data_IF_601042349534
#
_entry.id   IF_601042349534
#
_cell.length_a   1.000
_cell.length_b   1.000
_cell.length_c   1.000
_cell.angle_alpha   90.00
_cell.angle_beta   90.00
_cell.angle_gamma   90.00
#
_symmetry.space_group_name_H-M   'P 1'
#
loop_
_entity.id
_entity.type
_entity.pdbx_description
1 polymer ?
#
# COMPACT_ATOMS: atom_id res chain seq x y z
N UNK A 1 -46.04 62.54 55.42
CA UNK A 1 -44.87 61.97 54.50
C UNK A 1 -45.72 61.19 53.78
N UNK A 2 -45.68 60.54 52.27
CA UNK A 2 -46.34 59.64 51.06
C UNK A 2 -47.48 59.06 51.99
N UNK A 3 -48.50 58.58 51.48
CA UNK A 3 -49.25 58.01 50.41
C UNK A 3 -49.04 56.46 50.55
N UNK A 4 -49.76 55.72 49.78
CA UNK A 4 -51.29 55.88 49.77
C UNK A 4 -51.63 54.17 49.18
N UNK A 5 -52.91 53.28 48.76
CA UNK A 5 -53.52 52.38 48.23
C UNK A 5 -53.16 51.19 48.05
N UNK A 6 -54.36 50.54 48.98
CA UNK A 6 -54.89 48.99 48.44
C UNK A 6 -54.71 48.80 46.71
N UNK A 7 -54.95 47.45 46.89
CA UNK A 7 -55.60 47.25 45.48
C UNK A 7 -55.83 45.35 45.83
N UNK A 8 -56.95 45.16 45.74
CA UNK A 8 -57.24 43.47 45.46
C UNK A 8 -56.75 42.83 44.05
N UNK A 9 -56.69 41.53 44.19
CA UNK A 9 -57.60 40.47 42.86
C UNK A 9 -56.72 39.40 42.99
N UNK A 10 -57.93 38.04 43.24
CA UNK A 10 -58.38 37.32 42.34
C UNK A 10 -58.01 37.13 40.64
N UNK A 11 -57.79 35.71 40.63
CA UNK A 11 -57.85 35.01 38.92
C UNK A 11 -56.85 34.26 38.89
N UNK A 12 -57.59 32.70 39.26
CA UNK A 12 -58.53 32.21 38.26
C UNK A 12 -57.59 31.59 37.19
N UNK A 13 -57.05 29.99 37.33
CA UNK A 13 -57.41 28.95 36.58
C UNK A 13 -57.79 29.40 34.85
N UNK A 14 -56.08 29.02 34.07
CA UNK A 14 -56.11 28.16 32.47
C UNK A 14 -55.68 27.05 32.97
N UNK A 15 -56.14 26.69 32.46
CA UNK A 15 -55.74 25.11 31.72
C UNK A 15 -55.30 25.03 30.23
N UNK A 16 -53.73 24.97 29.69
CA UNK A 16 -53.37 24.55 28.91
C UNK A 16 -52.67 23.67 28.09
N UNK A 17 -53.31 22.53 27.30
CA UNK A 17 -53.27 21.29 27.02
C UNK A 17 -51.26 21.20 26.83
N UNK A 18 -51.01 19.98 27.35
CA UNK A 18 -49.22 19.98 26.57
C UNK A 18 -48.95 19.58 25.28
N UNK A 19 -48.61 20.42 24.40
CA UNK A 19 -48.04 20.24 23.22
C UNK A 19 -47.26 19.75 22.89
N UNK A 20 -47.24 18.32 22.66
CA UNK A 20 -45.63 17.24 22.32
C UNK A 20 -44.71 18.59 21.51
N UNK A 21 -43.44 18.72 21.74
CA UNK A 21 -42.72 19.73 20.42
C UNK A 21 -43.12 18.47 19.86
N UNK A 22 -43.13 19.11 18.32
CA UNK A 22 -42.44 18.32 17.14
C UNK A 22 -40.84 17.95 16.58
N UNK A 23 -40.05 17.26 17.58
CA UNK A 23 -38.95 17.08 17.41
C UNK A 23 -39.16 17.22 15.74
N UNK A 24 -38.55 18.24 15.00
CA UNK A 24 -37.81 18.76 13.70
C UNK A 24 -36.63 17.68 13.77
N UNK A 25 -37.17 16.47 12.71
CA UNK A 25 -35.91 15.40 12.65
C UNK A 25 -35.01 16.70 11.52
N UNK A 26 -34.21 17.71 12.33
CA UNK A 26 -32.81 18.05 11.50
C UNK A 26 -32.47 17.02 10.54
N UNK A 27 -32.56 16.31 9.43
CA UNK A 27 -31.78 15.54 8.37
C UNK A 27 -30.46 16.18 8.60
N UNK A 28 -29.85 15.73 9.19
CA UNK A 28 -28.01 15.45 9.11
C UNK A 28 -27.98 15.03 8.00
N UNK A 29 -27.41 16.47 7.02
CA UNK A 29 -26.88 16.02 5.80
C UNK A 29 -25.62 15.48 5.95
N UNK A 30 -26.07 14.01 5.41
CA UNK A 30 -24.66 12.84 5.81
C UNK A 30 -23.99 13.44 4.44
N UNK A 31 -22.90 14.30 5.18
CA UNK A 31 -22.04 15.02 3.92
C UNK A 31 -21.63 13.78 2.75
N UNK A 32 -22.69 14.16 1.37
CA UNK A 32 -21.69 13.20 0.38
C UNK A 32 -20.54 13.33 0.11
N UNK A 33 -19.80 12.25 0.38
CA UNK A 33 -18.41 12.42 0.63
C UNK A 33 -18.12 11.82 -1.29
N UNK A 34 -18.09 12.73 -1.75
CA UNK A 34 -17.33 13.46 -3.45
C UNK A 34 -16.49 12.26 -3.67
N UNK A 35 -16.72 11.47 -4.15
CA UNK A 35 -16.19 10.03 -4.51
C UNK A 35 -15.38 10.66 -5.47
N UNK A 36 -13.42 10.95 -5.30
CA UNK A 36 -12.22 11.26 -5.65
C UNK A 36 -12.47 10.35 -7.65
N UNK A 37 -12.08 11.14 -8.40
CA UNK A 37 -12.44 10.97 -10.08
C UNK A 37 -11.06 11.29 -10.03
N UNK A 38 -9.73 10.63 -10.70
CA UNK A 38 -8.83 11.04 -11.74
C UNK A 38 -8.57 11.32 -13.09
N UNK A 39 -8.21 11.99 -13.09
CA UNK A 39 -8.15 12.37 -14.64
C UNK A 39 -7.05 11.73 -15.33
N UNK A 40 -6.53 10.29 -14.86
CA UNK A 40 -5.81 9.50 -15.04
C UNK A 40 -6.64 8.20 -14.62
N UNK A 41 -8.10 8.53 -14.94
CA UNK A 41 -9.04 6.67 -14.52
C UNK A 41 -8.59 5.72 -15.36
N UNK A 42 -8.41 6.07 -16.45
CA UNK A 42 -8.11 4.89 -17.55
C UNK A 42 -6.89 4.37 -16.92
N UNK A 43 -5.75 4.65 -16.95
CA UNK A 43 -4.65 3.97 -16.43
C UNK A 43 -4.84 3.32 -15.14
N UNK A 44 -5.78 4.27 -13.93
CA UNK A 44 -5.94 3.39 -12.49
C UNK A 44 -6.68 2.45 -12.65
N UNK A 45 -7.44 2.26 -13.86
CA UNK A 45 -8.41 1.08 -13.99
C UNK A 45 -8.23 0.15 -14.47
N UNK A 46 -6.45 0.00 -14.70
CA UNK A 46 -6.14 -1.18 -15.34
C UNK A 46 -5.28 -2.00 -14.26
N UNK A 47 -5.85 -1.39 -12.80
CA UNK A 47 -4.96 -1.79 -11.53
C UNK A 47 -6.34 -2.59 -11.04
N UNK A 48 -5.93 -3.65 -10.29
CA UNK A 48 -7.44 -4.62 -9.63
C UNK A 48 -7.32 -3.81 -8.09
N UNK A 49 -8.63 -3.55 -7.78
CA UNK A 49 -8.81 -2.93 -6.47
C UNK A 49 -8.83 -3.65 -5.25
N UNK A 50 -7.88 -3.94 -4.25
CA UNK A 50 -8.00 -5.04 -3.27
C UNK A 50 -8.09 -4.19 -1.95
N UNK A 51 -8.08 -4.62 -0.78
CA UNK A 51 -8.72 -4.77 0.48
C UNK A 51 -7.74 -6.16 1.43
N UNK A 52 -7.08 -5.77 2.23
CA UNK A 52 -6.47 -6.67 2.93
C UNK A 52 -6.09 -6.38 4.29
N UNK A 53 -5.77 -6.98 5.19
CA UNK A 53 -5.01 -7.12 6.61
C UNK A 53 -3.72 -7.48 6.32
N UNK A 54 -3.28 -8.09 5.97
CA UNK A 54 -1.91 -8.30 5.58
C UNK A 54 -1.60 -8.65 4.06
N UNK A 55 -0.88 -8.39 2.90
CA UNK A 55 -0.50 -9.09 1.55
C UNK A 55 1.15 -9.19 1.50
N UNK A 56 0.90 -10.45 1.36
CA UNK A 56 2.26 -11.20 1.01
C UNK A 56 2.42 -10.63 -0.44
N UNK A 57 3.65 -9.96 -0.49
CA UNK A 57 4.19 -9.52 -2.24
C UNK A 57 5.36 -10.36 -2.51
N UNK A 58 5.21 -11.25 -3.51
CA UNK A 58 7.07 -12.13 -3.58
C UNK A 58 6.78 -12.01 -5.33
N UNK A 59 7.81 -12.36 -6.17
CA UNK A 59 7.90 -12.53 -7.56
C UNK A 59 8.34 -14.30 -6.96
N UNK A 60 8.52 -14.87 -8.71
CA UNK A 60 8.49 -16.41 -8.85
C UNK A 60 9.34 -16.56 -10.03
N UNK A 61 10.42 -17.67 -10.21
CA UNK A 61 10.77 -17.76 -11.52
C UNK A 61 9.60 -17.71 -12.88
N UNK A 62 8.86 -18.26 -12.58
CA UNK A 62 7.86 -18.89 -13.91
C UNK A 62 6.69 -17.27 -13.77
N UNK A 63 7.09 -16.49 -13.44
CA UNK A 63 6.12 -14.99 -13.72
C UNK A 63 5.36 -15.14 -14.86
N UNK A 64 5.41 -15.85 -16.02
CA UNK A 64 4.02 -16.07 -16.67
C UNK A 64 3.14 -17.21 -16.81
N UNK A 65 3.27 -17.72 -15.91
CA UNK A 65 2.05 -18.46 -15.06
C UNK A 65 1.11 -17.73 -14.87
N UNK A 66 -0.44 -18.07 -15.55
CA UNK A 66 -1.23 -17.29 -14.82
C UNK A 66 -2.17 -17.66 -14.21
N UNK A 67 -1.82 -18.73 -13.22
CA UNK A 67 -1.77 -18.22 -11.51
C UNK A 67 -1.27 -17.55 -11.07
N UNK A 68 0.06 -17.41 -11.44
CA UNK A 68 0.90 -16.19 -10.49
C UNK A 68 0.23 -15.23 -10.40
N UNK A 69 0.06 -14.48 -8.90
CA UNK A 69 -0.75 -13.85 -8.33
C UNK A 69 -0.45 -12.68 -8.68
N UNK A 70 0.58 -11.97 -8.79
CA UNK A 70 1.22 -11.07 -9.34
C UNK A 70 1.63 -10.97 -10.93
N UNK A 71 1.49 -11.20 -12.10
CA UNK A 71 1.54 -12.28 -13.20
C UNK A 71 0.85 -10.09 -13.85
N UNK A 72 -0.13 -9.85 -12.93
CA UNK A 72 -0.83 -8.26 -13.63
C UNK A 72 -1.47 -8.36 -15.10
N UNK A 73 -2.02 -7.21 -15.08
CA UNK A 73 -2.04 -6.74 -17.13
C UNK A 73 -1.24 -5.94 -17.65
N UNK A 74 -0.73 -6.44 -18.66
CA UNK A 74 -0.06 -5.97 -19.35
C UNK A 74 -0.28 -4.12 -19.58
N UNK A 75 0.44 -2.97 -18.87
CA UNK A 75 0.24 -1.81 -19.50
C UNK A 75 0.43 -1.37 -21.16
N UNK A 76 0.56 -0.45 -21.33
CA UNK A 76 0.30 0.07 -22.79
C UNK A 76 1.54 1.07 -22.68
N UNK A 77 2.00 1.50 -24.19
CA UNK A 77 3.38 2.47 -24.22
C UNK A 77 2.74 3.52 -23.22
N UNK A 78 1.35 3.88 -23.83
CA UNK A 78 0.78 5.30 -23.31
C UNK A 78 1.08 5.90 -21.91
N UNK A 79 0.51 4.28 -20.96
CA UNK A 79 0.43 4.12 -19.50
C UNK A 79 2.19 4.38 -18.96
N UNK A 80 2.75 4.12 -19.77
CA UNK A 80 4.65 4.28 -19.22
C UNK A 80 4.63 5.67 -18.26
N UNK A 81 3.97 6.65 -18.71
CA UNK A 81 4.53 8.30 -18.50
C UNK A 81 4.59 8.29 -17.35
N UNK A 82 3.20 7.78 -16.70
CA UNK A 82 3.13 7.45 -15.04
C UNK A 82 4.06 6.96 -14.48
N UNK A 83 5.25 6.28 -15.27
CA UNK A 83 6.43 5.79 -14.28
C UNK A 83 7.32 6.53 -13.90
N UNK A 84 8.42 6.40 -12.81
CA UNK A 84 9.57 7.00 -12.85
C UNK A 84 10.44 6.67 -14.18
N UNK A 85 11.04 7.51 -14.86
CA UNK A 85 12.29 7.03 -15.67
C UNK A 85 13.12 6.48 -15.50
N UNK A 86 13.63 6.24 -14.23
CA UNK A 86 14.58 5.51 -13.52
C UNK A 86 14.28 3.73 -13.81
N UNK A 87 13.11 3.59 -13.55
CA UNK A 87 12.43 2.46 -13.81
C UNK A 87 12.58 1.69 -15.39
N UNK A 88 13.71 0.87 -15.38
CA UNK A 88 13.35 -0.14 -16.52
C UNK A 88 12.03 -0.55 -17.06
N UNK A 89 11.50 0.22 -17.52
CA UNK A 89 9.82 -0.68 -18.26
C UNK A 89 9.92 -0.61 -19.73
N UNK A 90 11.42 -0.88 -20.23
CA UNK A 90 11.31 -0.53 -21.48
C UNK A 90 12.76 -1.46 -21.71
N UNK A 91 13.03 -2.75 -22.16
CA UNK A 91 14.07 -3.35 -22.58
C UNK A 91 13.78 -3.68 -24.42
N UNK A 92 14.54 -3.15 -25.06
CA UNK A 92 14.42 -3.53 -26.44
C UNK A 92 12.77 -2.99 -27.38
N UNK A 93 12.62 -1.79 -26.89
CA UNK A 93 10.61 -1.46 -27.29
C UNK A 93 9.55 -2.03 -26.83
N UNK A 94 9.99 -2.92 -25.94
CA UNK A 94 9.13 -3.86 -25.57
C UNK A 94 8.28 -2.69 -24.11
N UNK A 95 6.79 -3.04 -23.52
CA UNK A 95 6.67 -2.60 -22.20
C UNK A 95 6.76 -3.90 -21.47
N UNK A 96 7.14 -3.60 -20.72
CA UNK A 96 7.63 -4.83 -19.35
C UNK A 96 6.95 -4.00 -17.64
N UNK A 97 5.54 -3.56 -18.24
CA UNK A 97 4.82 -2.84 -16.88
C UNK A 97 3.77 -3.79 -16.68
N UNK A 98 2.86 -4.56 -15.42
CA UNK A 98 2.19 -5.26 -15.56
C UNK A 98 1.43 -4.49 -14.27
N UNK A 99 0.07 -3.94 -14.55
CA UNK A 99 -0.71 -3.65 -13.51
C UNK A 99 -0.99 -4.32 -12.77
N UNK A 100 -1.00 -4.70 -11.17
CA UNK A 100 -1.73 -5.94 -10.43
C UNK A 100 -2.33 -4.91 -9.47
N UNK A 101 -2.02 -4.02 -8.82
CA UNK A 101 -3.24 -3.98 -7.30
C UNK A 101 -3.17 -2.53 -6.76
N UNK A 102 -4.31 -2.31 -6.59
CA UNK A 102 -4.58 -0.87 -6.32
C UNK A 102 -5.18 -0.51 -5.04
N UNK A 103 -4.91 0.35 -3.72
CA UNK A 103 -5.73 -0.01 -2.54
C UNK A 103 -5.18 1.74 -1.85
N UNK A 104 -6.25 2.14 -1.22
CA UNK A 104 -6.59 2.99 -0.43
C UNK A 104 -4.82 3.43 0.49
N UNK A 105 -4.29 4.04 0.50
CA UNK A 105 -3.69 4.50 1.54
C UNK A 105 -3.73 5.20 2.47
N UNK A 106 -4.34 6.54 2.29
CA UNK A 106 -5.05 7.36 2.95
C UNK A 106 -5.83 8.06 2.03
N UNK A 107 -6.45 9.41 2.43
CA UNK A 107 -7.84 10.46 1.76
C UNK A 107 -6.43 11.09 0.40
N UNK A 108 -5.25 11.33 0.37
CA UNK A 108 -4.42 11.82 -0.47
C UNK A 108 -3.65 10.77 -1.23
N UNK A 109 -3.35 9.82 -0.82
CA UNK A 109 -2.70 9.02 -1.50
C UNK A 109 -3.27 7.47 -1.85
N UNK A 110 -2.88 7.08 -3.11
CA UNK A 110 -3.13 6.04 -3.39
C UNK A 110 -2.12 5.07 -3.64
N UNK A 111 -1.93 3.19 -2.85
CA UNK A 111 -1.06 2.75 -3.60
C UNK A 111 -0.82 1.84 -4.44
N UNK A 112 -0.19 1.58 -5.38
CA UNK A 112 -0.19 1.01 -6.91
C UNK A 112 0.96 -0.60 -6.44
N UNK A 113 0.50 -1.87 -6.85
CA UNK A 113 1.39 -2.70 -6.87
C UNK A 113 1.58 -2.65 -8.35
N UNK A 114 2.68 -2.66 -9.09
CA UNK A 114 2.83 -2.86 -10.54
C UNK A 114 4.25 -3.69 -10.80
N UNK A 115 4.29 -4.97 -11.52
CA UNK A 115 5.71 -5.58 -11.94
C UNK A 115 6.35 -5.09 -12.76
N UNK A 116 7.42 -4.66 -12.79
CA UNK A 116 8.25 -3.89 -13.84
C UNK A 116 9.51 -4.69 -14.10
N UNK A 117 10.17 -4.50 -14.81
CA UNK A 117 11.55 -4.93 -15.20
C UNK A 117 12.56 -4.99 -13.83
N UNK A 118 12.87 -6.20 -13.52
CA UNK A 118 14.27 -6.94 -13.17
C UNK A 118 15.35 -6.88 -14.24
N UNK A 119 16.09 -7.43 -13.71
CA UNK A 119 17.35 -8.28 -14.32
C UNK A 119 17.32 -8.38 -15.91
N UNK A 120 16.55 -9.61 -15.80
CA UNK A 120 16.38 -10.60 -16.91
C UNK A 120 15.01 -10.01 -17.72
N UNK A 121 14.02 -9.49 -17.24
CA UNK A 121 12.87 -9.77 -17.48
C UNK A 121 11.96 -8.98 -16.26
N UNK A 122 10.77 -8.99 -16.25
CA UNK A 122 9.73 -8.06 -15.40
C UNK A 122 9.27 -9.02 -14.30
N UNK A 123 10.47 -9.50 -13.37
CA UNK A 123 10.14 -10.35 -12.57
C UNK A 123 10.00 -8.91 -10.96
N UNK A 124 10.27 -7.96 -11.37
CA UNK A 124 10.32 -6.96 -10.28
C UNK A 124 9.05 -6.37 -9.85
N UNK A 125 8.57 -6.91 -8.68
CA UNK A 125 7.41 -5.93 -8.05
C UNK A 125 7.75 -4.90 -7.29
N UNK A 126 6.97 -4.03 -7.64
CA UNK A 126 7.27 -2.51 -6.93
C UNK A 126 6.14 -2.23 -6.74
N UNK A 127 6.09 -1.36 -5.51
CA UNK A 127 5.41 -0.25 -4.33
C UNK A 127 5.72 1.48 -5.09
N UNK A 128 4.45 2.09 -5.74
CA UNK A 128 4.73 3.12 -6.34
C UNK A 128 3.14 3.53 -5.09
N UNK A 129 3.64 5.34 -4.68
CA UNK A 129 2.74 5.95 -4.23
C UNK A 129 1.86 6.65 -5.43
N UNK A 130 1.09 7.08 -5.57
CA UNK A 130 -0.04 7.71 -6.40
C UNK A 130 -0.72 8.39 -5.46
N UNK A 131 -0.01 10.11 -5.51
CA UNK A 131 -0.48 11.43 -4.99
C UNK A 131 -1.75 11.77 -5.63
N UNK A 132 -3.05 11.51 -4.91
CA UNK A 132 -4.51 11.79 -5.42
C UNK A 132 -4.67 13.44 -6.08
N UNK A 133 -3.83 14.01 -5.23
CA UNK A 133 -4.10 15.41 -5.97
C UNK A 133 -3.01 16.16 -6.65
N UNK A 134 -1.68 15.29 -6.93
CA UNK A 134 -0.83 15.91 -8.25
C UNK A 134 -1.03 15.09 -9.06
N UNK A 135 -1.43 14.19 -8.82
CA UNK A 135 -2.47 13.03 -10.44
C UNK A 135 -0.68 12.55 -10.67
N UNK A 136 0.09 11.99 -9.77
CA UNK A 136 1.62 11.89 -10.25
C UNK A 136 2.55 10.72 -9.27
N UNK A 137 3.10 9.77 -9.83
CA UNK A 137 3.90 8.96 -9.12
C UNK A 137 4.51 9.88 -7.77
N UNK A 138 5.06 9.53 -6.72
CA UNK A 138 5.82 10.42 -6.30
C UNK A 138 6.89 9.86 -5.12
N UNK A 139 6.97 8.56 -4.90
CA UNK A 139 7.47 7.42 -4.36
C UNK A 139 7.77 6.47 -5.12
N UNK A 140 8.32 5.65 -4.73
CA UNK A 140 8.67 3.88 -5.06
C UNK A 140 9.51 3.13 -4.57
N UNK A 141 9.22 1.77 -3.87
CA UNK A 141 10.09 0.79 -3.76
C UNK A 141 9.88 -0.78 -3.89
N UNK A 142 11.09 -1.29 -4.25
CA UNK A 142 10.73 -2.67 -4.76
C UNK A 142 10.76 -3.46 -3.29
N UNK A 143 9.16 -4.03 -3.50
CA UNK A 143 9.06 -5.48 -2.65
C UNK A 143 9.28 -6.44 -2.57
N UNK A 144 9.37 -6.75 -4.16
CA UNK A 144 9.65 -8.45 -4.37
C UNK A 144 10.56 -8.31 -5.73
N UNK A 145 11.43 -9.30 -5.53
CA UNK A 145 12.56 -9.72 -6.84
C UNK A 145 12.72 -11.10 -6.69
N UNK A 146 13.28 -11.73 -7.71
CA UNK A 146 13.99 -13.31 -7.88
C UNK A 146 14.84 -12.88 -9.01
N UNK A 147 15.79 -13.47 -8.73
CA UNK A 147 16.59 -13.58 -10.16
C UNK A 147 18.18 -14.43 -9.37
N UNK A 148 18.71 -14.98 -10.61
CA UNK A 148 20.20 -15.71 -10.13
C UNK A 148 21.37 -15.62 -11.18
N UNK A 149 22.61 -15.08 -11.05
CA UNK A 149 23.41 -15.35 -12.76
C UNK A 149 24.60 -16.12 -11.68
N UNK A 150 25.78 -16.84 -12.57
CA UNK A 150 26.93 -17.72 -12.28
C UNK A 150 26.74 -17.81 -10.81
N UNK A 151 25.83 -18.83 -10.13
CA UNK A 151 25.74 -19.17 -8.60
C UNK A 151 25.52 -18.40 -7.49
N UNK A 152 25.18 -16.82 -7.94
CA UNK A 152 24.22 -15.89 -7.30
C UNK A 152 22.69 -16.18 -7.36
N UNK A 153 21.88 -15.74 -5.94
CA UNK A 153 21.02 -16.13 -6.32
C UNK A 153 20.01 -14.98 -5.22
N UNK A 154 19.25 -13.77 -5.46
CA UNK A 154 19.06 -12.93 -4.67
C UNK A 154 17.35 -13.36 -5.04
N UNK A 155 16.40 -12.93 -3.84
CA UNK A 155 15.24 -13.21 -3.78
C UNK A 155 14.69 -11.70 -2.61
N UNK A 156 13.91 -11.11 -3.06
CA UNK A 156 13.08 -10.31 -1.92
C UNK A 156 11.68 -10.77 -2.11
N UNK A 157 11.35 -10.73 -0.80
CA UNK A 157 9.69 -10.27 -0.12
C UNK A 157 9.17 -9.59 0.59
N UNK A 158 8.37 -9.33 0.49
CA UNK A 158 7.67 -8.35 1.40
C UNK A 158 6.24 -8.43 1.93
N UNK A 159 6.13 -7.96 3.12
CA UNK A 159 4.35 -8.01 3.88
C UNK A 159 4.01 -6.39 3.78
N UNK A 160 2.85 -6.23 3.79
CA UNK A 160 2.53 -5.02 3.80
C UNK A 160 1.17 -5.29 5.12
N UNK A 161 1.08 -4.44 5.53
CA UNK A 161 0.25 -4.39 7.27
C UNK A 161 -0.16 -3.17 7.54
N UNK A 162 -1.47 -2.90 8.08
CA UNK A 162 -1.62 -1.92 8.89
C UNK A 162 -1.43 -1.69 10.35
N UNK A 163 -0.81 -0.90 11.02
CA UNK A 163 -0.29 -0.86 12.42
C UNK A 163 -0.88 0.52 12.54
N UNK A 164 -1.76 0.90 13.75
CA UNK A 164 -1.82 2.16 13.77
C UNK A 164 -2.10 2.81 12.95
N UNK A 165 -2.74 2.17 12.05
CA UNK A 165 -3.47 3.33 10.91
C UNK A 165 -2.56 3.74 9.99
N UNK A 166 -1.44 3.53 9.83
CA UNK A 166 -0.14 2.84 8.80
C UNK A 166 0.12 2.12 8.72
N UNK A 167 0.42 2.21 6.93
CA UNK A 167 1.03 1.34 6.60
C UNK A 167 2.42 1.08 6.58
N UNK A 168 3.15 -0.47 6.81
CA UNK A 168 3.74 -0.92 7.14
C UNK A 168 4.21 -1.70 6.26
N UNK A 169 6.08 -1.85 6.05
CA UNK A 169 6.13 -2.65 5.13
C UNK A 169 7.30 -3.77 5.52
N UNK A 170 7.36 -5.14 5.92
CA UNK A 170 8.50 -5.65 6.44
C UNK A 170 8.79 -6.41 4.97
N UNK A 171 10.00 -6.43 5.00
CA UNK A 171 10.75 -6.30 3.72
C UNK A 171 11.79 -7.34 4.28
N UNK A 172 12.07 -8.99 3.04
CA UNK A 172 12.79 -9.52 3.32
C UNK A 172 13.80 -9.88 2.34
N UNK A 173 15.14 -9.74 2.67
CA UNK A 173 15.84 -10.02 1.18
C UNK A 173 17.29 -11.13 1.74
N UNK A 174 17.52 -12.20 0.62
CA UNK A 174 18.24 -13.26 0.94
C UNK A 174 19.16 -13.26 -0.18
N UNK A 175 20.35 -13.52 -0.22
CA UNK A 175 21.43 -13.43 -1.08
C UNK A 175 22.27 -14.75 -0.70
N UNK A 176 22.03 -15.64 -1.46
CA UNK A 176 23.23 -16.82 -1.90
C UNK A 176 23.66 -17.07 -2.82
N UNK A 177 25.28 -17.69 -2.79
CA UNK A 177 25.79 -17.86 -3.79
C UNK A 177 26.58 -19.39 -3.60
N UNK A 178 26.66 -20.19 -4.97
CA UNK A 178 27.11 -21.53 -5.25
C UNK A 178 28.17 -21.51 -5.54
N UNK A 179 29.51 -21.60 -4.65
CA UNK A 179 30.47 -21.29 -4.69
C UNK A 179 31.08 -23.30 -5.80
N UNK A 180 30.22 -23.98 -6.18
CA UNK A 180 30.45 -25.26 -6.85
C UNK A 180 30.86 -24.46 -8.35
N UNK A 181 30.16 -23.57 -8.67
CA UNK A 181 30.18 -22.95 -10.50
C UNK A 181 31.61 -22.62 -10.16
N UNK A 182 32.44 -21.69 -9.13
CA UNK A 182 33.60 -21.62 -9.73
C UNK A 182 34.62 -22.40 -9.64
N UNK A 183 36.03 -21.29 -9.91
CA UNK A 183 36.68 -22.11 -10.63
C UNK A 183 37.73 -22.89 -9.52
N UNK A 184 37.42 -22.44 -8.18
CA UNK A 184 37.95 -22.48 -6.93
C UNK A 184 36.89 -22.96 -5.87
N UNK A 185 36.12 -24.46 -6.37
CA UNK A 185 35.07 -24.21 -5.43
C UNK A 185 35.69 -24.81 -3.87
N UNK A 186 36.51 -24.54 -2.93
CA UNK A 186 36.99 -24.64 -2.09
C UNK A 186 36.48 -24.02 -0.78
N UNK A 187 35.66 -22.95 -1.47
CA UNK A 187 34.70 -22.33 -0.39
C UNK A 187 33.37 -22.99 0.25
N UNK A 188 32.95 -22.63 1.07
CA UNK A 188 31.38 -23.43 1.57
C UNK A 188 30.19 -22.03 0.71
N UNK A 189 29.44 -22.46 0.37
CA UNK A 189 28.11 -21.92 -0.36
C UNK A 189 27.86 -20.88 0.74
N UNK A 190 27.57 -19.87 0.24
CA UNK A 190 27.59 -18.57 1.27
C UNK A 190 25.60 -17.99 1.02
N UNK A 191 25.01 -18.07 2.41
CA UNK A 191 24.09 -16.99 2.68
C UNK A 191 23.80 -16.27 3.45
N UNK A 192 22.84 -14.92 3.30
CA UNK A 192 22.13 -13.80 3.93
C UNK A 192 21.09 -13.96 3.83
N UNK A 193 20.64 -13.09 4.90
CA UNK A 193 18.98 -12.65 4.44
C UNK A 193 19.31 -11.45 5.75
N UNK A 194 18.42 -10.45 4.99
CA UNK A 194 18.35 -9.09 5.43
C UNK A 194 16.99 -8.49 5.72
N UNK A 195 16.85 -8.01 6.52
CA UNK A 195 14.95 -7.52 7.14
C UNK A 195 15.23 -6.04 7.14
N UNK A 196 14.59 -5.71 6.28
CA UNK A 196 13.67 -4.11 7.17
C UNK A 196 12.46 -3.91 7.41
N UNK A 197 12.45 -2.81 8.10
CA UNK A 197 10.69 -2.50 8.34
C UNK A 197 10.82 -0.99 7.81
N UNK A 198 9.56 -0.90 6.72
CA UNK A 198 9.36 0.14 6.02
C UNK A 198 8.05 0.76 6.40
N UNK A 199 7.68 2.03 6.67
CA UNK A 199 6.77 2.84 7.14
C UNK A 199 6.21 3.82 5.91
N UNK A 200 5.15 3.72 5.92
CA UNK A 200 4.00 4.79 4.79
C UNK A 200 4.01 5.42 5.96
N UNK A 201 4.62 7.46 5.77
CA UNK A 201 4.30 8.61 6.00
C UNK A 201 4.36 9.68 5.08
N UNK A 202 3.76 10.70 5.21
CA UNK A 202 3.36 11.82 4.70
C UNK A 202 3.90 11.37 2.64
N UNK A 203 3.53 10.47 2.53
CA UNK A 203 3.77 10.01 0.97
C UNK A 203 4.72 9.99 0.44
N UNK A 204 5.46 9.46 1.39
CA UNK A 204 7.05 8.48 1.49
C UNK A 204 6.82 7.33 2.31
N UNK A 205 7.82 6.45 1.74
CA UNK A 205 8.27 5.00 2.45
C UNK A 205 9.38 4.91 2.56
N UNK A 206 9.79 5.31 4.00
CA UNK A 206 10.75 5.55 4.65
C UNK A 206 11.24 3.96 5.52
N UNK A 207 12.39 3.72 5.22
CA UNK A 207 13.08 2.59 6.38
C UNK A 207 13.43 3.32 7.98
N UNK A 208 12.50 2.17 8.61
CA UNK A 208 12.11 2.64 9.88
C UNK A 208 13.42 1.83 10.96
N UNK A 209 13.56 0.76 10.17
CA UNK A 209 14.55 -0.43 10.67
C UNK A 209 15.09 -0.93 10.24
N UNK A 210 16.53 -1.57 10.20
CA UNK A 210 17.37 -2.46 9.52
C UNK A 210 18.05 -3.39 10.65
N UNK A 211 17.18 -3.72 11.73
CA UNK A 211 17.77 -4.00 13.12
C UNK A 211 17.36 -5.45 12.81
N UNK A 212 18.41 -6.78 11.77
CA UNK A 212 18.20 -8.16 11.66
C UNK A 212 17.54 -8.47 12.57
N UNK A 213 18.08 -8.84 13.98
CA UNK A 213 18.05 -10.26 14.99
C UNK A 213 16.50 -9.32 15.83
N UNK A 214 16.55 -7.91 15.86
CA UNK A 214 15.35 -7.72 16.23
C UNK A 214 14.07 -8.44 15.42
N UNK A 215 14.00 -8.09 13.86
CA UNK A 215 12.95 -8.03 12.72
C UNK A 215 13.13 -10.00 12.87
N UNK A 216 13.62 -10.40 12.46
CA UNK A 216 13.75 -11.43 12.45
C UNK A 216 12.98 -12.10 13.91
N UNK A 217 13.17 -11.44 14.72
CA UNK A 217 12.55 -12.50 15.79
C UNK A 217 11.11 -11.77 16.28
N UNK A 218 10.86 -10.43 15.53
CA UNK A 218 9.57 -9.96 15.90
C UNK A 218 8.14 -10.35 14.25
N UNK A 219 8.85 -11.11 13.28
CA UNK A 219 8.57 -11.30 12.71
C UNK A 219 8.22 -12.86 12.10
N UNK A 220 8.98 -13.88 12.99
CA UNK A 220 9.40 -15.05 13.02
C UNK A 220 8.16 -15.57 12.54
N UNK A 221 7.24 -15.56 13.02
CA UNK A 221 5.82 -16.34 12.80
C UNK A 221 6.05 -16.29 11.00
N UNK A 222 5.79 -15.48 10.57
CA UNK A 222 5.98 -15.11 8.85
C UNK A 222 7.02 -15.54 8.45
N UNK A 223 8.21 -15.54 8.83
CA UNK A 223 9.68 -15.62 8.22
C UNK A 223 9.38 -17.08 8.13
N UNK A 224 9.20 -17.84 9.57
CA UNK A 224 9.02 -19.60 9.65
C UNK A 224 7.90 -20.28 8.78
N UNK A 225 6.85 -20.09 8.28
CA UNK A 225 5.62 -20.29 7.40
C UNK A 225 6.28 -20.59 6.13
N UNK A 226 7.06 -19.67 5.56
CA UNK A 226 7.89 -20.04 4.45
C UNK A 226 8.71 -20.71 4.09
N UNK A 227 9.92 -21.34 5.33
CA UNK A 227 10.82 -22.61 5.27
C UNK A 227 10.47 -23.66 5.44
N UNK A 228 9.01 -23.71 5.23
CA UNK A 228 8.56 -25.63 5.75
C UNK A 228 7.57 -25.68 4.23
#
# INVERSE_FOLDING_TARGET
MKKLITIFTVLSLISCKKEVPKTEIIKEKVPETKVWVSKNQKFLDQFKTVDFDTLKVFSAEDIYDEKFEYKGKLLNIADSIFFPKEISIFDMNKVDAYAVYKFDIDKNNLGLIARVGGEYDASSVKFFNYNKQKEIITDYRQLADFGGDAGDIWETKSWIFKNNQLFNFFVWEKFEHDNSVDEEPKLPNYKENHYFLLQFNNGKLDTISKNNKQLEKQFSKIIKKESL
#
